data_IF_251477068726
#
_entry.id   IF_251477068726
#
_cell.length_a   1.000
_cell.length_b   1.000
_cell.length_c   1.000
_cell.angle_alpha   90.00
_cell.angle_beta   90.00
_cell.angle_gamma   90.00
#
_symmetry.space_group_name_H-M   'P 1'
#
loop_
_entity.id
_entity.type
_entity.pdbx_description
1 polymer ?
#
# COMPACT_ATOMS: atom_id res chain seq x y z
N UNK A 1 -9.37 42.48 5.30
CA UNK A 1 -8.27 42.04 5.88
C UNK A 1 -8.78 40.85 6.84
N UNK A 2 -9.76 41.25 7.55
CA UNK A 2 -10.74 40.34 8.45
C UNK A 2 -10.72 39.20 8.22
N UNK A 3 -11.39 38.85 7.09
CA UNK A 3 -12.16 37.61 6.58
C UNK A 3 -11.19 36.89 6.44
N UNK A 4 -9.91 36.80 5.39
CA UNK A 4 -9.25 35.66 5.33
C UNK A 4 -8.58 35.56 6.51
N UNK A 5 -8.41 35.57 7.35
CA UNK A 5 -7.96 35.81 8.77
C UNK A 5 -8.87 34.70 9.79
N UNK A 6 -10.21 34.90 9.43
CA UNK A 6 -11.18 34.02 9.89
C UNK A 6 -11.46 32.58 9.10
N UNK A 7 -11.49 33.04 8.22
CA UNK A 7 -11.29 31.39 7.11
C UNK A 7 -9.98 30.37 7.62
N UNK A 8 -8.64 30.79 7.30
CA UNK A 8 -7.49 30.58 8.26
C UNK A 8 -7.65 29.58 9.38
N UNK A 9 -8.10 30.63 10.35
CA UNK A 9 -8.67 30.07 11.72
C UNK A 9 -9.37 28.86 11.83
N UNK A 10 -10.41 29.01 10.94
CA UNK A 10 -11.66 28.26 10.91
C UNK A 10 -11.37 26.80 10.24
N UNK A 11 -10.26 26.94 9.28
CA UNK A 11 -9.77 25.87 8.64
C UNK A 11 -8.73 24.91 9.36
N UNK A 12 -7.90 25.57 10.43
CA UNK A 12 -7.02 25.00 11.13
C UNK A 12 -7.62 24.69 12.34
N UNK A 13 -8.52 25.10 12.55
CA UNK A 13 -9.52 24.36 13.62
C UNK A 13 -10.13 23.08 13.02
N UNK A 14 -10.69 23.11 12.28
CA UNK A 14 -11.38 21.50 11.45
C UNK A 14 -9.99 20.85 11.58
N UNK A 15 -9.12 21.16 10.91
CA UNK A 15 -7.93 20.21 10.65
C UNK A 15 -7.08 19.77 11.78
N UNK A 16 -7.34 20.66 13.07
CA UNK A 16 -6.59 19.38 14.34
C UNK A 16 -8.27 18.92 14.84
N UNK A 17 -9.31 19.30 14.52
CA UNK A 17 -10.42 18.81 15.03
C UNK A 17 -9.85 16.74 14.31
N UNK A 18 -9.90 16.62 13.24
CA UNK A 18 -9.51 15.84 12.29
C UNK A 18 -8.61 14.89 12.77
N UNK A 19 -7.44 15.65 12.78
CA UNK A 19 -6.42 15.08 13.56
C UNK A 19 -6.75 13.84 14.37
N UNK A 20 -7.23 15.08 15.92
CA UNK A 20 -7.52 14.55 16.98
C UNK A 20 -8.57 13.47 17.24
N UNK A 21 -9.64 13.47 15.91
CA UNK A 21 -10.48 12.33 15.70
C UNK A 21 -9.37 11.00 15.02
N UNK A 22 -8.73 11.29 14.42
CA UNK A 22 -7.92 9.91 13.80
C UNK A 22 -7.13 9.37 15.12
N UNK A 23 -6.55 9.90 15.69
CA UNK A 23 -5.86 9.52 17.31
C UNK A 23 -6.15 9.33 17.96
N UNK A 24 -7.76 9.77 18.02
CA UNK A 24 -8.39 8.86 19.31
C UNK A 24 -8.43 7.61 19.39
N UNK A 25 -8.69 7.07 18.36
CA UNK A 25 -8.99 5.59 18.42
C UNK A 25 -7.50 4.27 19.18
N UNK A 26 -7.51 3.88 20.01
CA UNK A 26 -6.29 3.40 20.62
C UNK A 26 -5.53 2.23 19.67
N UNK A 27 -6.39 2.01 18.16
CA UNK A 27 -6.47 0.54 17.43
C UNK A 27 -5.02 1.56 16.40
N UNK A 28 -5.43 2.58 16.13
CA UNK A 28 -4.80 3.33 15.47
C UNK A 28 -3.80 3.77 15.59
N UNK A 29 -3.44 4.19 16.86
CA UNK A 29 -2.00 4.44 17.73
C UNK A 29 -1.23 3.60 17.62
N UNK A 30 -1.61 2.17 17.84
CA UNK A 30 -0.82 0.79 17.85
C UNK A 30 -0.28 0.60 15.99
N UNK A 31 -1.44 0.75 15.15
CA UNK A 31 -1.28 0.77 13.67
C UNK A 31 0.23 1.73 13.51
N UNK A 32 -0.20 2.74 13.77
CA UNK A 32 0.58 3.76 13.24
C UNK A 32 2.41 3.44 13.91
N UNK A 33 2.11 2.88 15.61
CA UNK A 33 3.19 3.17 16.19
C UNK A 33 3.83 1.47 15.51
N UNK A 34 3.30 0.35 15.11
CA UNK A 34 4.01 -0.49 14.06
C UNK A 34 4.29 -0.39 13.00
N UNK A 35 3.83 0.31 11.95
CA UNK A 35 4.32 0.98 10.75
C UNK A 35 5.27 1.58 10.94
N UNK A 36 5.64 2.78 12.06
CA UNK A 36 7.17 3.41 12.33
C UNK A 36 7.70 2.29 12.43
N UNK A 37 7.67 1.63 13.25
CA UNK A 37 8.87 0.66 13.78
C UNK A 37 9.15 -0.59 12.35
N UNK A 38 8.18 -0.93 11.91
CA UNK A 38 8.91 -1.42 10.18
C UNK A 38 9.19 -0.69 9.34
N UNK A 39 8.53 0.64 9.42
CA UNK A 39 9.30 1.16 8.55
C UNK A 39 11.05 1.64 8.88
N UNK A 40 11.34 2.33 9.64
CA UNK A 40 12.24 2.29 10.84
C UNK A 40 13.37 0.73 10.47
N UNK A 41 12.86 -0.58 10.81
CA UNK A 41 13.37 -1.30 10.41
C UNK A 41 13.75 -1.51 8.98
N UNK A 42 13.37 -1.03 7.85
CA UNK A 42 13.23 -1.25 6.65
C UNK A 42 14.57 -0.36 6.37
N UNK A 43 14.35 0.89 7.12
CA UNK A 43 15.42 1.99 6.46
C UNK A 43 17.03 1.45 7.17
N UNK A 44 16.72 1.23 8.04
CA UNK A 44 17.90 1.11 8.85
C UNK A 44 18.44 -0.56 8.84
N UNK A 45 17.80 -0.89 8.31
CA UNK A 45 17.63 -2.18 7.94
C UNK A 45 19.64 -3.31 7.21
N UNK A 46 20.27 -2.30 7.07
CA UNK A 46 21.41 -2.33 6.44
C UNK A 46 22.83 -2.15 7.40
N UNK A 47 22.44 -1.50 8.75
CA UNK A 47 22.99 -1.39 10.04
C UNK A 47 22.81 -2.63 10.99
N UNK A 48 21.25 -2.56 10.95
CA UNK A 48 20.41 -3.45 11.85
C UNK A 48 20.87 -5.10 11.80
N UNK A 49 20.80 -5.52 10.51
CA UNK A 49 21.45 -6.57 10.16
C UNK A 49 22.45 -7.43 10.62
N UNK A 50 22.85 -8.17 11.19
CA UNK A 50 24.19 -9.24 12.05
C UNK A 50 24.73 -9.58 11.08
N UNK A 51 24.54 -10.00 10.06
CA UNK A 51 25.00 -10.77 8.73
C UNK A 51 24.50 -10.39 7.61
N UNK A 52 25.47 -10.39 6.29
CA UNK A 52 24.59 -9.90 4.95
C UNK A 52 23.93 -11.13 4.57
N UNK A 53 22.82 -10.42 4.59
CA UNK A 53 21.20 -11.52 4.48
C UNK A 53 21.10 -12.61 3.06
N UNK A 54 22.84 -12.05 2.16
CA UNK A 54 22.91 -13.02 0.86
C UNK A 54 24.04 -14.16 1.10
N UNK A 55 24.66 -13.79 2.05
CA UNK A 55 25.50 -14.64 2.73
C UNK A 55 25.44 -16.19 2.77
N UNK A 56 25.74 -17.16 1.74
CA UNK A 56 25.53 -18.36 1.86
C UNK A 56 26.41 -18.95 2.83
N UNK A 57 26.52 -19.82 3.93
CA UNK A 57 27.40 -20.92 4.26
C UNK A 57 26.49 -21.81 4.48
N UNK A 58 27.11 -23.45 3.97
CA UNK A 58 25.81 -24.23 3.62
C UNK A 58 26.30 -25.02 5.17
N UNK A 59 27.77 -24.82 5.38
CA UNK A 59 28.46 -25.30 7.03
C UNK A 59 27.08 -25.38 7.97
N UNK A 60 26.51 -23.86 8.62
CA UNK A 60 25.94 -23.72 9.33
C UNK A 60 23.91 -23.78 8.70
N UNK A 61 23.95 -24.35 7.98
CA UNK A 61 22.65 -24.58 7.55
C UNK A 61 21.46 -25.14 8.78
N UNK A 62 20.78 -24.25 8.78
CA UNK A 62 19.22 -24.97 9.80
C UNK A 62 19.45 -24.87 11.17
N UNK A 63 20.95 -24.59 11.25
CA UNK A 63 21.23 -24.02 12.96
C UNK A 63 20.17 -23.40 13.13
N UNK A 64 20.00 -23.68 14.66
CA UNK A 64 18.81 -23.43 15.84
C UNK A 64 19.65 -21.78 16.71
N UNK A 65 18.65 -21.11 17.01
CA UNK A 65 19.17 -19.84 17.81
C UNK A 65 20.50 -19.28 18.57
N UNK A 66 21.06 -18.96 17.99
CA UNK A 66 22.16 -18.58 19.17
C UNK A 66 22.77 -17.19 18.97
N UNK A 67 23.47 -16.74 20.42
CA UNK A 67 24.15 -15.64 20.12
C UNK A 67 24.43 -14.74 18.88
N UNK A 68 25.31 -15.83 17.93
CA UNK A 68 25.73 -15.20 16.65
C UNK A 68 24.42 -14.76 15.39
N UNK A 69 23.18 -16.08 15.96
CA UNK A 69 22.83 -15.68 14.82
C UNK A 69 20.95 -16.03 15.76
N UNK A 70 20.20 -14.91 16.01
CA UNK A 70 19.32 -14.86 17.58
C UNK A 70 18.20 -15.93 16.32
N UNK A 71 18.00 -15.90 15.36
CA UNK A 71 16.64 -16.29 14.82
C UNK A 71 17.17 -17.54 14.18
N UNK A 72 18.51 -17.80 14.63
CA UNK A 72 18.82 -19.42 13.51
C UNK A 72 19.11 -18.83 12.18
N UNK A 73 19.71 -20.28 10.92
CA UNK A 73 20.18 -19.82 9.67
C UNK A 73 19.07 -20.34 9.04
N UNK A 74 19.12 -20.44 7.71
CA UNK A 74 17.97 -20.98 6.50
C UNK A 74 18.32 -22.12 5.99
N UNK A 75 17.93 -22.74 4.77
CA UNK A 75 18.22 -23.80 4.40
C UNK A 75 19.77 -24.36 3.48
N UNK A 76 20.29 -22.63 3.30
CA UNK A 76 21.62 -22.26 2.88
C UNK A 76 22.22 -21.93 3.48
N UNK A 77 22.27 -21.93 5.02
CA UNK A 77 23.33 -21.14 6.20
C UNK A 77 22.85 -19.15 6.13
N UNK A 78 22.03 -18.79 5.54
CA UNK A 78 21.96 -17.22 5.67
C UNK A 78 21.40 -17.17 6.98
N UNK A 79 22.02 -15.76 7.57
CA UNK A 79 21.08 -15.24 9.27
C UNK A 79 19.60 -15.26 8.51
N UNK A 80 18.09 -16.05 9.11
CA UNK A 80 17.20 -15.41 9.19
C UNK A 80 16.60 -14.37 9.59
N UNK A 81 17.30 -13.44 10.53
CA UNK A 81 17.27 -12.13 11.03
C UNK A 81 17.98 -11.00 10.05
N UNK A 82 18.67 -11.22 9.23
CA UNK A 82 19.35 -10.52 8.44
C UNK A 82 18.18 -10.04 7.43
N UNK A 83 17.66 -11.46 7.12
CA UNK A 83 16.97 -11.59 5.90
C UNK A 83 15.51 -11.27 6.25
N UNK A 84 15.07 -11.22 7.32
CA UNK A 84 13.42 -10.65 7.48
C UNK A 84 13.98 -8.96 7.82
N UNK A 85 14.95 -8.66 8.31
CA UNK A 85 15.34 -7.07 7.90
C UNK A 85 15.30 -6.22 6.91
N UNK A 86 15.71 -7.16 6.01
CA UNK A 86 16.15 -6.87 4.52
C UNK A 86 14.51 -7.08 3.77
N UNK A 87 14.03 -8.12 4.01
CA UNK A 87 12.55 -8.40 3.98
C UNK A 87 11.72 -7.07 3.94
N UNK A 88 11.70 -6.75 5.06
CA UNK A 88 10.63 -5.43 4.91
C UNK A 88 11.28 -4.26 4.38
N UNK A 89 12.57 -4.36 3.98
CA UNK A 89 12.57 -2.91 3.01
C UNK A 89 12.12 -3.34 1.38
N UNK A 90 12.36 -4.43 1.43
CA UNK A 90 11.50 -4.93 -0.19
C UNK A 90 10.36 -5.04 -0.29
N UNK A 91 9.66 -5.80 0.28
CA UNK A 91 8.34 -6.00 0.49
C UNK A 91 7.64 -4.59 1.15
N UNK A 92 7.53 -3.86 1.61
CA UNK A 92 7.74 -2.53 1.75
C UNK A 92 7.41 -1.76 0.50
N UNK A 93 8.96 -1.35 0.25
CA UNK A 93 9.29 -0.56 -1.29
C UNK A 93 8.35 -1.21 -2.16
N UNK A 94 8.35 -2.15 -2.39
CA UNK A 94 7.45 -2.96 -4.05
C UNK A 94 5.82 -2.66 -3.89
N UNK A 95 5.62 -2.77 -1.86
CA UNK A 95 3.97 -2.44 -2.28
C UNK A 95 3.86 -0.74 -2.09
N UNK A 96 4.91 0.13 -1.48
CA UNK A 96 4.49 1.24 -2.08
C UNK A 96 4.49 1.90 -3.04
N UNK A 97 5.35 1.12 -3.91
CA UNK A 97 5.37 1.70 -5.45
C UNK A 97 4.21 1.19 -5.96
N UNK A 98 3.77 0.18 -6.53
CA UNK A 98 2.63 -0.30 -6.88
C UNK A 98 1.59 0.65 -6.13
N UNK A 99 1.67 0.70 -5.14
CA UNK A 99 0.49 1.63 -4.82
C UNK A 99 0.53 3.33 -5.40
N UNK A 100 1.69 3.61 -5.04
CA UNK A 100 1.99 4.73 -5.91
C UNK A 100 1.82 5.18 -7.70
N UNK A 101 2.00 3.85 -7.98
CA UNK A 101 1.74 3.92 -9.65
C UNK A 101 0.42 3.89 -9.61
N UNK A 102 -0.83 3.23 -8.91
CA UNK A 102 -2.28 2.91 -8.95
C UNK A 102 -2.59 4.49 -8.25
N UNK A 103 -2.36 4.62 -7.41
CA UNK A 103 -3.25 6.27 -7.30
C UNK A 103 -2.77 6.86 -7.38
N UNK A 104 -1.30 7.04 -8.48
CA UNK A 104 -0.56 8.51 -9.27
C UNK A 104 -1.68 8.35 -10.94
N UNK A 105 -1.61 7.31 -11.32
CA UNK A 105 -2.16 7.13 -12.58
C UNK A 105 -3.78 7.01 -12.17
N UNK A 106 -4.55 6.09 -11.47
CA UNK A 106 -6.11 6.13 -11.12
C UNK A 106 -6.85 7.12 -11.17
N UNK A 107 -6.34 7.90 -10.44
CA UNK A 107 -7.19 9.16 -9.19
C UNK A 107 -6.88 10.01 -10.48
N UNK A 108 -6.32 10.91 -10.99
CA UNK A 108 -6.11 11.92 -12.22
C UNK A 108 -6.64 11.76 -13.07
N UNK A 109 -7.18 10.23 -13.93
CA UNK A 109 -8.08 9.81 -15.02
C UNK A 109 -9.17 9.79 -14.96
N UNK A 110 -9.64 9.41 -13.42
CA UNK A 110 -11.03 9.71 -13.47
C UNK A 110 -11.64 10.94 -12.74
N UNK A 111 -10.33 11.50 -12.06
CA UNK A 111 -10.97 13.05 -11.57
C UNK A 111 -10.95 14.08 -12.61
N UNK A 112 -10.42 13.98 -13.94
CA UNK A 112 -10.51 14.46 -15.04
C UNK A 112 -12.17 14.05 -15.60
N UNK A 113 -12.29 12.80 -15.74
CA UNK A 113 -13.63 11.99 -16.17
C UNK A 113 -14.68 12.34 -15.80
N UNK A 114 -14.94 12.45 -14.69
CA UNK A 114 -15.91 12.56 -13.55
C UNK A 114 -16.30 13.77 -13.23
N UNK A 115 -15.16 15.13 -13.54
CA UNK A 115 -15.98 16.51 -13.57
C UNK A 115 -15.97 17.08 -15.05
N UNK A 116 -15.40 16.40 -15.96
CA UNK A 116 -16.17 16.79 -17.58
C UNK A 116 -17.31 16.21 -17.97
N UNK A 117 -17.63 14.67 -17.48
CA UNK A 117 -18.88 13.97 -17.28
C UNK A 117 -19.09 12.96 -19.08
N UNK A 118 -20.37 13.10 -19.40
CA UNK A 118 -20.50 12.79 -20.51
C UNK A 118 -19.95 11.45 -21.40
N UNK A 119 -19.72 11.45 -22.62
CA UNK A 119 -18.64 10.41 -23.30
C UNK A 119 -18.10 10.17 -22.82
N UNK A 120 -16.86 10.64 -22.61
CA UNK A 120 -15.79 10.66 -21.86
C UNK A 120 -15.67 9.62 -20.41
N UNK A 121 -16.30 9.97 -19.50
CA UNK A 121 -16.51 9.54 -18.42
C UNK A 121 -17.65 8.10 -18.41
N UNK A 122 -18.81 7.66 -19.43
CA UNK A 122 -19.27 6.77 -19.78
C UNK A 122 -17.77 5.55 -20.38
N UNK A 123 -17.27 5.97 -21.02
CA UNK A 123 -16.18 5.19 -22.09
C UNK A 123 -14.98 4.48 -21.18
N UNK A 124 -14.83 5.21 -19.91
CA UNK A 124 -13.29 4.94 -18.50
C UNK A 124 -14.33 4.30 -17.72
N UNK A 125 -15.14 4.48 -17.67
CA UNK A 125 -16.68 3.44 -16.66
C UNK A 125 -16.60 2.09 -17.14
N UNK A 126 -16.54 2.20 -18.30
CA UNK A 126 -16.41 0.80 -19.39
C UNK A 126 -14.98 -0.16 -19.41
N UNK A 127 -14.27 0.91 -18.79
CA UNK A 127 -12.89 -0.10 -19.36
C UNK A 127 -12.59 -0.75 -17.55
N UNK A 128 -13.26 0.55 -16.40
CA UNK A 128 -13.09 -0.07 -15.05
C UNK A 128 -13.52 -0.83 -14.77
N UNK A 129 -15.46 -1.07 -15.65
CA UNK A 129 -15.85 -2.18 -15.16
C UNK A 129 -15.47 -3.37 -15.63
N UNK A 130 -15.12 -3.58 -16.67
CA UNK A 130 -13.91 -4.51 -17.22
C UNK A 130 -12.99 -5.10 -16.35
N UNK A 131 -11.99 -4.01 -16.24
CA UNK A 131 -11.13 -4.97 -14.88
C UNK A 131 -11.66 -5.51 -13.20
N UNK A 132 -12.75 -4.28 -13.48
CA UNK A 132 -13.50 -4.77 -11.85
C UNK A 132 -14.08 -6.73 -11.70
N UNK A 133 -14.65 -6.64 -13.18
CA UNK A 133 -15.44 -8.16 -13.53
C UNK A 133 -14.53 -8.95 -13.36
N UNK A 134 -13.31 -9.13 -13.56
CA UNK A 134 -12.10 -10.07 -13.14
C UNK A 134 -11.64 -10.17 -11.69
N UNK A 135 -11.77 -11.21 -11.19
CA UNK A 135 -10.48 -11.52 -10.09
C UNK A 135 -8.72 -10.94 -10.25
N UNK A 136 -9.02 -9.83 -9.84
CA UNK A 136 -7.74 -9.07 -9.40
C UNK A 136 -6.19 -10.00 -9.66
N UNK A 137 -6.52 -11.31 -8.60
CA UNK A 137 -5.51 -11.53 -8.50
C UNK A 137 -4.51 -12.82 -9.59
N UNK A 138 -6.09 -13.34 -10.69
CA UNK A 138 -6.06 -14.23 -11.48
C UNK A 138 -5.87 -13.43 -12.91
N UNK A 139 -6.41 -11.84 -13.01
CA UNK A 139 -5.50 -11.21 -14.51
C UNK A 139 -3.42 -10.93 -14.23
N UNK A 140 -3.61 -10.52 -12.85
CA UNK A 140 -1.98 -10.08 -12.33
C UNK A 140 -1.29 -11.87 -12.71
N UNK A 141 -1.86 -12.63 -11.93
CA UNK A 141 -0.92 -14.07 -12.65
C UNK A 141 -1.21 -14.29 -14.13
N UNK A 142 -1.92 -13.73 -14.88
CA UNK A 142 -1.70 -13.77 -16.34
C UNK A 142 -0.76 -13.21 -16.59
N UNK A 143 -0.83 -12.22 -16.51
CA UNK A 143 0.23 -10.96 -16.80
C UNK A 143 1.56 -11.48 -16.29
N UNK A 144 1.79 -11.38 -15.40
CA UNK A 144 2.87 -11.84 -14.51
C UNK A 144 3.52 -13.37 -15.00
N UNK A 145 2.60 -14.19 -15.82
CA UNK A 145 3.02 -15.51 -16.35
C UNK A 145 3.58 -15.01 -17.91
N UNK A 146 3.00 -14.65 -18.42
CA UNK A 146 3.57 -14.01 -19.53
C UNK A 146 4.71 -13.19 -20.09
N UNK A 147 5.09 -11.97 -19.09
CA UNK A 147 6.16 -11.33 -18.95
C UNK A 147 7.35 -12.06 -18.12
N UNK A 148 7.49 -12.81 -17.65
CA UNK A 148 8.27 -13.42 -16.80
C UNK A 148 8.28 -13.20 -14.97
N UNK A 149 8.81 -14.14 -14.04
CA UNK A 149 8.91 -13.75 -12.69
C UNK A 149 10.04 -12.66 -12.78
N UNK A 150 9.65 -11.40 -12.27
CA UNK A 150 10.68 -10.58 -11.56
C UNK A 150 9.88 -9.41 -10.48
N UNK A 151 10.76 -9.06 -9.94
CA UNK A 151 9.97 -7.92 -8.77
C UNK A 151 9.69 -6.89 -9.68
N UNK A 152 10.30 -6.11 -10.78
CA UNK A 152 9.44 -5.16 -11.02
C UNK A 152 8.30 -5.95 -12.43
N UNK A 153 8.24 -7.04 -12.88
CA UNK A 153 7.20 -7.25 -13.48
C UNK A 153 5.73 -7.55 -12.53
N UNK A 154 6.16 -7.77 -11.63
CA UNK A 154 4.97 -8.01 -10.44
C UNK A 154 4.50 -7.01 -9.99
N UNK A 155 5.36 -5.68 -10.06
CA UNK A 155 5.02 -4.10 -9.54
C UNK A 155 3.89 -3.70 -11.21
N UNK A 156 4.63 -4.20 -12.08
CA UNK A 156 3.89 -3.75 -13.11
C UNK A 156 2.18 -4.34 -13.13
N UNK A 157 2.13 -5.84 -12.95
CA UNK A 157 0.64 -6.79 -13.11
C UNK A 157 0.25 -6.22 -11.98
N UNK A 158 0.70 -5.71 -11.00
CA UNK A 158 -0.33 -5.50 -9.71
C UNK A 158 -1.32 -4.25 -9.91
N UNK A 159 0.08 -3.24 -10.58
CA UNK A 159 -0.20 -1.48 -11.28
C UNK A 159 -1.38 -1.80 -11.86
N UNK A 160 -1.15 -2.76 -12.67
CA UNK A 160 -2.23 -2.49 -13.86
C UNK A 160 -3.75 -2.81 -13.94
N UNK A 161 -3.76 -4.02 -12.51
CA UNK A 161 -5.41 -4.20 -12.48
C UNK A 161 -5.74 -3.19 -11.47
N UNK A 162 -5.24 -3.13 -10.35
CA UNK A 162 -5.52 -2.43 -9.07
C UNK A 162 -5.71 -0.88 -9.14
N UNK A 163 -5.33 -0.36 -10.45
CA UNK A 163 -6.33 1.02 -10.36
C UNK A 163 -7.38 1.43 -10.66
N UNK A 164 -8.35 0.79 -10.98
CA UNK A 164 -9.61 0.10 -11.24
C UNK A 164 -10.66 0.16 -10.19
N UNK A 165 -10.24 0.29 -9.25
CA UNK A 165 -10.35 0.41 -7.43
C UNK A 165 -10.55 1.76 -7.44
N UNK A 166 -9.67 2.18 -7.34
CA UNK A 166 -9.20 3.76 -6.43
C UNK A 166 -10.08 4.78 -7.92
N UNK A 167 -9.73 4.39 -9.33
CA UNK A 167 -11.06 5.01 -10.56
C UNK A 167 -12.16 4.93 -9.46
N UNK A 168 -12.62 4.29 -9.27
CA UNK A 168 -14.03 4.30 -8.90
C UNK A 168 -14.29 4.76 -7.67
N UNK A 169 -13.60 4.85 -7.06
CA UNK A 169 -14.06 5.89 -5.32
C UNK A 169 -13.49 7.05 -5.99
N UNK A 170 -12.79 7.19 -6.78
CA UNK A 170 -12.48 8.79 -6.66
C UNK A 170 -13.38 9.21 -7.31
N UNK A 171 -13.83 8.86 -8.25
CA UNK A 171 -15.09 9.17 -9.32
C UNK A 171 -16.31 9.74 -8.42
N UNK A 172 -17.28 8.46 -7.65
CA UNK A 172 -17.79 8.57 -6.72
C UNK A 172 -17.74 10.09 -5.74
N UNK A 173 -16.36 10.14 -5.16
CA UNK A 173 -16.39 11.48 -4.46
C UNK A 173 -16.09 12.76 -5.49
N UNK A 174 -15.92 12.28 -6.49
CA UNK A 174 -16.00 13.69 -7.34
C UNK A 174 -17.11 14.22 -7.80
N UNK A 175 -17.98 13.03 -8.15
CA UNK A 175 -19.42 13.21 -8.74
C UNK A 175 -20.18 14.26 -7.48
N UNK A 176 -19.67 13.46 -5.87
CA UNK A 176 -20.50 14.29 -4.52
C UNK A 176 -20.16 15.69 -4.67
N UNK A 177 -18.25 15.54 -4.49
CA UNK A 177 -18.28 17.16 -4.79
C UNK A 177 -18.52 18.17 -6.09
N UNK A 178 -19.03 17.76 -7.02
CA UNK A 178 -19.38 18.45 -8.27
C UNK A 178 -20.89 19.01 -7.95
N UNK A 179 -21.34 17.89 -7.01
CA UNK A 179 -22.81 18.63 -6.67
C UNK A 179 -23.21 19.34 -5.63
N UNK A 180 -21.81 19.84 -4.81
CA UNK A 180 -22.42 20.66 -3.48
C UNK A 180 -22.17 22.33 -4.28
N UNK A 181 -23.17 23.01 -3.67
CA UNK A 181 -23.68 24.58 -3.70
C UNK A 181 -22.20 25.75 -4.27
N UNK A 182 -21.35 25.19 -3.61
CA UNK A 182 -19.83 25.90 -3.48
C UNK A 182 -19.76 25.86 -5.17
N UNK A 183 -19.01 24.38 -5.80
CA UNK A 183 -18.95 24.65 -7.04
C UNK A 183 -19.50 25.21 -7.75
N UNK A 184 -21.30 25.99 -7.77
CA UNK A 184 -21.67 26.39 -8.58
C UNK A 184 -21.70 28.12 -8.61
N UNK A 185 -21.08 28.18 -7.32
CA UNK A 185 -20.56 29.73 -6.92
C UNK A 185 -18.82 30.02 -7.56
N UNK A 186 -18.44 28.90 -7.78
CA UNK A 186 -17.02 28.71 -8.54
C UNK A 186 -16.98 28.72 -9.56
N UNK A 187 -17.75 28.51 -10.45
CA UNK A 187 -18.25 28.44 -11.68
C UNK A 187 -18.70 30.21 -12.21
N UNK A 188 -20.08 30.50 -12.17
CA UNK A 188 -20.26 31.74 -11.68
C UNK A 188 -19.32 32.69 -11.69
N UNK A 189 -18.02 32.55 -10.55
CA UNK A 189 -17.58 33.40 -10.61
C UNK A 189 -15.93 33.46 -10.79
N UNK A 190 -16.19 32.30 -12.48
CA UNK A 190 -15.28 32.50 -13.89
C UNK A 190 -14.11 31.65 -12.95
N UNK A 191 -14.16 30.83 -12.31
CA UNK A 191 -12.86 29.91 -12.20
C UNK A 191 -12.78 28.55 -12.79
N UNK A 192 -11.55 28.81 -13.46
CA UNK A 192 -11.08 27.58 -14.24
C UNK A 192 -11.12 26.58 -14.34
N UNK A 193 -11.57 25.90 -15.54
CA UNK A 193 -11.66 24.24 -14.72
C UNK A 193 -10.60 23.52 -13.69
N UNK A 194 -9.38 23.58 -14.51
CA UNK A 194 -8.04 23.21 -13.65
C UNK A 194 -8.40 23.95 -12.47
N UNK A 195 -8.35 25.06 -12.30
CA UNK A 195 -8.61 25.32 -10.45
C UNK A 195 -9.24 24.53 -9.87
N UNK A 196 -10.58 24.65 -10.36
CA UNK A 196 -11.62 23.70 -9.74
C UNK A 196 -11.08 22.33 -9.39
N UNK A 197 -10.82 21.44 -10.60
CA UNK A 197 -10.12 19.85 -10.56
C UNK A 197 -8.95 19.77 -9.19
N UNK A 198 -7.97 20.96 -9.56
CA UNK A 198 -6.68 20.32 -8.74
C UNK A 198 -6.41 20.65 -7.29
N UNK A 199 -7.64 22.47 -6.85
CA UNK A 199 -7.43 22.91 -6.02
C UNK A 199 -8.71 23.13 -5.04
N UNK A 200 -9.42 22.50 -5.54
CA UNK A 200 -11.25 22.16 -4.61
C UNK A 200 -11.66 20.46 -4.78
N UNK A 201 -11.58 20.23 -5.91
CA UNK A 201 -11.99 18.65 -5.95
C UNK A 201 -11.03 17.58 -5.46
N UNK A 202 -10.04 17.74 -6.13
CA UNK A 202 -8.78 16.98 -5.81
C UNK A 202 -8.46 16.84 -3.71
N UNK A 203 -8.54 18.50 -3.60
CA UNK A 203 -8.41 18.64 -2.14
C UNK A 203 -8.77 17.89 -1.11
N UNK A 204 -10.75 17.99 -1.66
CA UNK A 204 -11.61 17.40 -0.57
C UNK A 204 -11.95 16.22 -0.73
N UNK A 205 -11.44 15.29 -2.06
CA UNK A 205 -11.63 13.70 -1.90
C UNK A 205 -10.32 13.52 -1.62
N UNK A 206 -8.73 13.83 -1.55
CA UNK A 206 -7.98 13.46 -0.81
C UNK A 206 -7.90 12.53 0.23
N UNK A 207 -8.39 13.11 1.18
CA UNK A 207 -8.31 12.42 2.72
C UNK A 207 -8.81 10.87 2.39
N UNK A 208 -10.34 11.05 1.85
CA UNK A 208 -10.71 9.55 1.67
C UNK A 208 -9.89 8.71 0.89
N UNK A 209 -9.19 9.20 -0.15
CA UNK A 209 -8.14 8.85 -1.17
C UNK A 209 -6.97 8.35 -0.14
N UNK A 210 -6.70 9.09 0.98
CA UNK A 210 -5.57 8.29 1.40
C UNK A 210 -5.84 7.32 2.44
N UNK A 211 -7.39 7.51 3.10
CA UNK A 211 -7.96 6.29 3.72
C UNK A 211 -7.89 4.98 3.12
N UNK A 212 -8.20 4.98 2.00
CA UNK A 212 -8.50 3.76 1.54
C UNK A 212 -6.98 2.88 1.08
N UNK A 213 -6.00 3.76 0.62
CA UNK A 213 -4.62 3.59 -0.35
C UNK A 213 -4.22 3.52 1.04
N UNK A 214 -4.25 3.28 2.44
CA UNK A 214 -3.53 3.15 3.80
C UNK A 214 -4.10 1.59 4.03
N UNK A 215 -5.27 1.31 3.92
CA UNK A 215 -6.02 0.13 3.67
C UNK A 215 -5.13 -1.30 2.78
N UNK A 216 -5.07 -0.89 1.69
CA UNK A 216 -4.95 -1.32 0.43
C UNK A 216 -3.50 -1.87 0.32
N UNK A 217 -2.46 -0.85 1.39
CA UNK A 217 -1.10 -1.44 1.60
C UNK A 217 -1.28 -2.83 1.88
N UNK A 218 -1.81 -3.00 2.91
CA UNK A 218 -1.86 -4.43 3.45
C UNK A 218 -2.34 -5.81 2.41
N UNK A 219 -3.28 -5.25 1.68
CA UNK A 219 -3.47 -6.14 0.72
C UNK A 219 -3.02 -6.27 -0.55
N UNK A 220 -1.94 -5.43 -0.77
CA UNK A 220 -1.12 -5.60 -1.79
C UNK A 220 0.44 -5.93 -1.24
N UNK A 221 0.87 -5.99 0.05
CA UNK A 221 1.58 -6.49 0.79
C UNK A 221 1.74 -8.06 0.64
N UNK A 222 0.19 -8.38 0.96
CA UNK A 222 0.08 -10.02 0.96
C UNK A 222 -0.25 -10.60 -0.38
N UNK A 223 -0.78 -9.69 -1.27
CA UNK A 223 -0.62 -9.92 -2.69
C UNK A 223 1.00 -10.69 -3.34
N UNK A 224 1.61 -9.16 -3.32
CA UNK A 224 3.26 -9.45 -3.58
C UNK A 224 4.03 -10.87 -2.80
N UNK A 225 3.63 -11.48 -1.57
CA UNK A 225 3.96 -12.60 -0.71
C UNK A 225 3.05 -13.65 -1.77
N UNK A 226 2.11 -13.63 -1.42
CA UNK A 226 1.19 -14.60 -2.21
C UNK A 226 1.89 -14.94 -4.12
N UNK A 227 1.98 -13.85 -4.68
CA UNK A 227 2.61 -14.13 -6.01
C UNK A 227 4.36 -14.45 -5.75
N UNK A 228 5.28 -13.96 -4.86
CA UNK A 228 6.32 -14.75 -4.21
C UNK A 228 6.29 -15.48 -4.25
N UNK A 229 5.22 -16.50 -2.97
CA UNK A 229 5.69 -17.67 -2.74
C UNK A 229 5.33 -18.59 -3.92
N UNK A 230 3.98 -18.14 -4.96
CA UNK A 230 3.96 -19.23 -6.03
C UNK A 230 4.77 -19.39 -6.93
N UNK A 231 6.24 -18.52 -6.87
CA UNK A 231 6.80 -18.45 -7.89
C UNK A 231 7.18 -17.43 -8.58
N UNK A 232 6.05 -16.36 -9.11
CA UNK A 232 5.77 -15.42 -10.43
C UNK A 232 5.82 -14.10 -10.27
N UNK A 233 6.57 -14.03 -8.65
CA UNK A 233 6.90 -12.35 -7.99
C UNK A 233 8.28 -12.32 -7.93
N UNK A 234 8.96 -11.59 -6.70
CA UNK A 234 10.17 -11.87 -6.68
C UNK A 234 10.76 -12.54 -6.77
N UNK A 235 12.12 -12.62 -7.38
CA UNK A 235 12.97 -14.41 -7.57
C UNK A 235 14.32 -13.89 -6.18
N UNK A 236 14.86 -15.16 -5.47
CA UNK A 236 15.99 -15.32 -5.15
C UNK A 236 16.76 -15.08 -5.80
N UNK A 237 17.78 -14.15 -5.01
CA UNK A 237 18.54 -14.57 -3.90
C UNK A 237 17.85 -13.03 -2.84
N UNK A 238 16.60 -12.46 -3.53
CA UNK A 238 16.39 -11.17 -2.57
C UNK A 238 15.29 -11.98 -1.70
N UNK A 239 15.88 -11.02 -0.59
CA UNK A 239 15.72 -11.31 0.69
C UNK A 239 13.82 -10.63 1.01
N UNK A 240 12.81 -11.03 0.20
CA UNK A 240 11.54 -10.44 0.33
C UNK A 240 10.74 -11.49 1.24
N UNK A 241 10.01 -10.82 2.04
CA UNK A 241 9.16 -12.28 2.91
C UNK A 241 8.29 -13.56 2.09
N UNK A 242 7.65 -13.05 1.08
CA UNK A 242 7.07 -14.55 0.10
C UNK A 242 8.14 -15.31 -0.72
N UNK A 243 9.29 -14.70 -1.06
CA UNK A 243 10.19 -15.65 -0.40
C UNK A 243 10.46 -16.25 0.06
N UNK A 244 10.76 -16.02 0.81
CA UNK A 244 11.43 -16.66 2.56
C UNK A 244 10.35 -17.67 2.72
N UNK A 245 8.77 -17.23 2.50
CA UNK A 245 8.08 -18.38 2.85
C UNK A 245 7.97 -19.49 1.73
N UNK A 246 8.37 -19.16 0.26
CA UNK A 246 8.75 -20.02 -0.74
C UNK A 246 9.58 -20.72 -0.44
N UNK A 247 10.88 -20.46 0.10
CA UNK A 247 11.84 -21.06 -0.03
C UNK A 247 11.96 -22.47 1.76
N UNK A 248 10.62 -21.91 2.20
CA UNK A 248 10.61 -22.54 3.45
C UNK A 248 9.71 -23.38 3.21
N UNK A 249 8.42 -23.98 1.90
CA UNK A 249 7.70 -24.89 1.99
C UNK A 249 8.16 -26.64 2.25
N UNK A 250 9.50 -26.96 1.64
CA UNK A 250 9.79 -28.18 1.91
C UNK A 250 10.36 -28.53 3.66
N UNK A 251 10.58 -27.13 4.53
CA UNK A 251 11.06 -27.25 5.92
C UNK A 251 9.36 -27.23 6.40
N UNK A 252 8.78 -27.45 6.35
CA UNK A 252 7.42 -26.99 7.03
C UNK A 252 6.74 -27.52 8.20
N UNK A 253 7.40 -28.97 7.85
CA UNK A 253 7.53 -30.17 9.15
C UNK A 253 8.35 -29.79 10.03
N UNK A 254 10.22 -30.05 9.78
CA UNK A 254 10.91 -30.39 10.22
C UNK A 254 11.18 -29.25 10.86
N UNK A 255 11.30 -28.10 10.01
CA UNK A 255 11.90 -26.47 10.83
C UNK A 255 10.82 -25.34 10.81
N UNK A 256 9.65 -25.53 11.41
CA UNK A 256 8.56 -24.63 11.30
C UNK A 256 8.58 -23.16 11.23
N UNK A 257 10.06 -22.79 12.36
CA UNK A 257 9.85 -21.36 12.23
C UNK A 257 10.26 -20.36 10.67
N UNK A 258 11.12 -21.33 10.09
CA UNK A 258 11.33 -20.91 8.71
C UNK A 258 10.15 -20.29 8.38
N UNK A 259 9.19 -20.49 7.94
CA UNK A 259 7.74 -20.31 7.85
C UNK A 259 6.91 -19.26 8.88
N UNK A 260 7.14 -19.60 9.42
CA UNK A 260 6.96 -18.78 11.20
C UNK A 260 7.03 -17.60 11.21
N UNK A 261 8.35 -17.37 11.02
CA UNK A 261 8.75 -16.15 11.29
C UNK A 261 8.46 -14.78 9.86
N UNK A 262 8.79 -14.99 8.58
CA UNK A 262 8.06 -14.11 7.73
C UNK A 262 6.68 -13.84 7.52
N UNK A 263 5.72 -15.13 8.12
CA UNK A 263 4.25 -15.30 7.83
C UNK A 263 3.88 -14.21 9.13
N UNK A 264 4.23 -14.33 10.20
CA UNK A 264 4.04 -13.20 11.38
C UNK A 264 4.02 -12.16 11.44
N UNK A 265 5.72 -11.61 10.80
CA UNK A 265 5.71 -10.21 10.26
C UNK A 265 4.04 -9.42 9.49
N UNK A 266 3.84 -10.42 8.09
CA UNK A 266 3.40 -10.06 6.88
C UNK A 266 2.00 -10.02 8.39
N UNK A 267 1.65 -10.73 8.46
CA UNK A 267 0.48 -10.63 9.54
C UNK A 267 0.25 -9.27 10.25
N UNK A 268 1.64 -8.93 10.94
CA UNK A 268 1.57 -7.91 11.93
C UNK A 268 1.26 -6.67 11.10
N UNK A 269 2.21 -6.46 9.89
CA UNK A 269 2.07 -5.32 9.11
C UNK A 269 1.00 -4.66 8.26
N UNK A 270 0.13 -6.13 7.71
CA UNK A 270 -1.11 -5.79 7.40
C UNK A 270 -2.61 -5.46 8.36
N UNK A 271 -2.40 -6.11 9.55
CA UNK A 271 -2.88 -5.47 10.66
C UNK A 271 -3.01 -4.27 10.99
N UNK A 272 -1.55 -3.84 11.16
CA UNK A 272 -1.39 -2.42 11.12
C UNK A 272 -1.93 -1.24 10.25
N UNK A 273 -1.73 -1.72 8.81
CA UNK A 273 -2.42 -0.71 7.94
C UNK A 273 -3.47 -0.64 7.95
N UNK A 274 -4.31 -1.73 8.54
CA UNK A 274 -6.02 -2.02 8.35
C UNK A 274 -6.09 -0.92 9.55
N UNK A 275 -5.62 -0.94 10.64
CA UNK A 275 -5.88 -0.23 12.01
C UNK A 275 -5.96 1.17 11.60
N UNK A 276 -4.26 1.46 10.75
CA UNK A 276 -4.37 2.79 10.62
C UNK A 276 -5.25 3.59 9.77
N UNK A 277 -5.62 3.02 8.42
CA UNK A 277 -6.93 3.61 7.44
C UNK A 277 -8.26 3.41 8.26
N UNK A 278 -8.72 2.30 9.02
CA UNK A 278 -9.80 2.29 9.54
C UNK A 278 -9.79 3.69 10.84
N UNK A 279 -8.63 4.55 11.07
CA UNK A 279 -8.12 5.59 11.82
C UNK A 279 -8.67 6.59 10.93
N UNK A 280 -8.18 6.74 10.03
CA UNK A 280 -8.02 7.92 9.13
C UNK A 280 -9.57 8.09 8.06
N UNK A 281 -10.10 7.00 8.16
CA UNK A 281 -11.54 6.79 7.42
C UNK A 281 -12.63 7.43 8.28
N UNK A 282 -12.59 6.80 9.66
CA UNK A 282 -13.02 7.40 10.66
C UNK A 282 -13.40 8.48 10.65
N UNK A 283 -12.46 9.24 10.68
CA UNK A 283 -11.74 10.48 11.30
C UNK A 283 -12.53 11.14 9.45
N UNK A 284 -12.58 10.63 8.48
CA UNK A 284 -13.34 11.33 7.67
C UNK A 284 -14.80 11.24 7.06
N UNK A 285 -15.62 10.04 7.92
CA UNK A 285 -16.70 9.79 7.66
C UNK A 285 -17.52 11.07 8.92
N UNK A 286 -16.92 11.52 9.74
CA UNK A 286 -17.36 12.24 10.73
C UNK A 286 -17.90 14.34 10.52
N UNK A 287 -17.00 14.36 8.93
CA UNK A 287 -17.26 15.87 8.34
C UNK A 287 -18.77 15.96 7.73
#
# INVERSE_FOLDING_TARGET
MGSRRKQKTEKSMIQNLYWKQVFRSPKTKIGLMVVIIFALAAIFAPVLAPHDPLLVDVSIKLKNPSAAYPLGTDQLGRCILSRLLWGSRYSLSYSFTVLLITVCVGVPIVLFAGYVGGKIDSIIMRIIDVFMAMPVFIVALAIAGTVGASGAHLILSLSVVSWAEYARLARALTLQEKNKNYMTALKAGGCGHARIIFRHVLRNILPSVIALATMEIGSIILSIAGFSFIGLGVQAPTPEWGIMLSDSKSYIQTYPRLMFYPGILIMIIVLAFNYLGEGIQNGTDKK
#
